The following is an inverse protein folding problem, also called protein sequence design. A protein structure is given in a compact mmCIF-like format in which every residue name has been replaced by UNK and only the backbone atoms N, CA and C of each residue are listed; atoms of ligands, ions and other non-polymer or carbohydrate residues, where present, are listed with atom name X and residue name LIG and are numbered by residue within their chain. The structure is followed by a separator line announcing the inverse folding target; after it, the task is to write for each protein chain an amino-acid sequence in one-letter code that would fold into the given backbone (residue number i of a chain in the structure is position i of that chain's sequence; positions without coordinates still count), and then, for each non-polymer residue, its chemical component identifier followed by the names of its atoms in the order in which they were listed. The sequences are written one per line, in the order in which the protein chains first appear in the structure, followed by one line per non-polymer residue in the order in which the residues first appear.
data_IF_827681744290
#
_entry.id   IF_827681744290
#
_cell.length_a   1.000
_cell.length_b   1.000
_cell.length_c   1.000
_cell.angle_alpha   90.00
_cell.angle_beta   90.00
_cell.angle_gamma   90.00
#
_symmetry.space_group_name_H-M   'P 1'
#
loop_
_entity.id
_entity.type
_entity.pdbx_description
1 polymer ?
#
# COMPACT_ATOMS: atom_id res chain seq x y z
N UNK A 1 19.18 -3.55 32.25
CA UNK A 1 18.13 -5.12 32.75
C UNK A 1 17.57 -5.55 31.33
N UNK A 2 18.29 -6.67 30.62
CA UNK A 2 17.78 -7.30 29.56
C UNK A 2 16.71 -7.77 30.33
N UNK A 3 14.99 -7.64 29.77
CA UNK A 3 14.22 -8.20 29.58
C UNK A 3 14.53 -9.50 28.32
N UNK A 4 14.64 -10.75 29.49
CA UNK A 4 14.79 -12.14 28.65
C UNK A 4 12.92 -12.15 28.43
N UNK A 5 12.46 -11.88 26.71
CA UNK A 5 11.21 -12.36 26.26
C UNK A 5 11.19 -12.93 25.11
N UNK A 6 11.02 -14.41 25.57
CA UNK A 6 10.58 -15.68 24.32
C UNK A 6 8.88 -15.29 24.16
N UNK A 7 8.46 -13.87 24.48
CA UNK A 7 7.39 -14.10 24.33
C UNK A 7 6.70 -12.79 23.03
N UNK A 8 6.67 -12.79 21.64
CA UNK A 8 6.42 -12.16 21.29
C UNK A 8 5.11 -11.55 21.98
N UNK A 9 5.21 -10.07 21.82
CA UNK A 9 4.18 -8.98 22.48
C UNK A 9 3.52 -9.32 21.35
N UNK A 10 1.95 -8.58 21.87
CA UNK A 10 0.77 -8.55 20.61
C UNK A 10 1.28 -7.45 19.78
N UNK A 11 0.46 -7.06 18.67
CA UNK A 11 0.79 -5.98 17.67
C UNK A 11 0.36 -4.57 18.28
N UNK A 12 -0.14 -4.17 18.87
CA UNK A 12 -0.52 -3.11 19.48
C UNK A 12 0.23 -2.31 20.58
N UNK A 13 0.96 -3.44 21.29
CA UNK A 13 1.78 -3.40 22.26
C UNK A 13 3.06 -2.89 21.38
N UNK A 14 3.62 -3.89 20.37
CA UNK A 14 4.73 -3.40 19.82
C UNK A 14 4.73 -1.93 19.02
N UNK A 15 3.64 -1.63 18.31
CA UNK A 15 3.41 -0.30 17.91
C UNK A 15 3.58 1.00 18.78
N UNK A 16 3.23 0.16 20.19
CA UNK A 16 3.34 1.60 20.67
C UNK A 16 5.06 1.95 21.68
N UNK A 17 5.78 0.51 21.74
CA UNK A 17 6.92 0.72 22.61
C UNK A 17 8.16 -0.32 21.54
N UNK A 18 8.02 -0.63 20.60
CA UNK A 18 9.10 -1.05 19.73
C UNK A 18 9.63 0.05 18.98
N UNK A 19 11.19 0.54 19.27
CA UNK A 19 11.75 1.91 18.21
C UNK A 19 11.45 3.00 19.48
N UNK A 20 10.61 3.10 20.40
CA UNK A 20 9.92 4.10 21.10
C UNK A 20 10.77 4.19 22.47
N UNK A 21 11.72 4.18 22.44
CA UNK A 21 12.06 4.03 23.94
C UNK A 21 12.26 5.59 24.52
N UNK A 22 12.13 5.59 25.85
CA UNK A 22 12.44 7.04 26.40
C UNK A 22 13.56 7.81 26.49
N UNK A 23 13.82 8.68 26.29
CA UNK A 23 14.94 9.42 26.15
C UNK A 23 15.71 8.91 27.41
N UNK A 24 16.97 8.88 27.50
CA UNK A 24 17.74 8.24 28.24
C UNK A 24 18.33 9.45 29.03
N UNK A 25 18.25 10.77 28.91
CA UNK A 25 19.00 12.14 29.28
C UNK A 25 18.10 12.83 30.09
N UNK A 26 16.35 13.04 29.15
CA UNK A 26 15.96 13.75 30.14
C UNK A 26 14.66 12.82 30.99
N UNK A 27 14.22 11.23 30.78
CA UNK A 27 13.43 10.44 30.81
C UNK A 27 12.11 10.87 30.00
N UNK A 28 12.48 11.20 28.73
CA UNK A 28 10.92 12.00 28.28
C UNK A 28 10.33 10.83 27.59
N UNK A 29 8.57 10.50 27.76
CA UNK A 29 8.24 9.65 27.47
C UNK A 29 8.27 9.00 25.66
N UNK A 30 8.23 10.48 25.42
CA UNK A 30 8.28 10.42 23.28
C UNK A 30 9.32 10.98 23.45
N UNK A 31 10.33 9.98 22.55
CA UNK A 31 11.64 10.19 21.86
C UNK A 31 12.01 11.57 21.32
N UNK A 32 12.82 12.25 21.47
CA UNK A 32 13.08 13.81 20.74
C UNK A 32 13.37 13.99 19.17
N UNK A 33 12.94 14.60 18.52
CA UNK A 33 12.77 15.07 17.14
C UNK A 33 14.58 15.59 16.87
N UNK A 34 15.32 14.28 16.28
CA UNK A 34 16.82 14.70 16.22
C UNK A 34 16.61 15.78 15.05
N UNK A 35 16.51 17.01 15.06
CA UNK A 35 16.34 17.31 13.12
C UNK A 35 17.72 18.27 13.54
N UNK A 36 18.42 17.36 12.52
CA UNK A 36 20.03 17.78 12.22
C UNK A 36 20.49 17.01 10.94
N UNK A 37 21.49 17.46 10.32
CA UNK A 37 22.25 16.71 9.06
C UNK A 37 23.59 16.07 9.89
N UNK A 38 24.33 16.65 11.07
CA UNK A 38 25.45 15.66 11.56
C UNK A 38 25.60 15.60 12.67
N UNK A 39 26.30 14.83 13.34
CA UNK A 39 26.89 14.47 14.71
C UNK A 39 28.44 14.59 15.13
N UNK A 40 28.71 15.00 16.61
CA UNK A 40 29.59 15.50 16.82
C UNK A 40 30.67 14.41 17.12
N UNK A 41 31.84 13.59 16.79
CA UNK A 41 32.77 12.89 17.12
C UNK A 41 33.76 12.83 18.15
N UNK A 42 34.07 12.36 18.91
CA UNK A 42 35.25 12.77 20.34
C UNK A 42 36.41 12.73 19.86
N UNK A 43 36.81 12.07 18.15
CA UNK A 43 37.75 12.39 17.78
C UNK A 43 37.75 11.59 16.01
N UNK A 44 39.07 11.58 15.56
CA UNK A 44 38.43 10.99 14.11
C UNK A 44 38.14 9.68 14.02
N UNK A 45 36.92 9.64 13.72
CA UNK A 45 35.85 8.55 13.35
C UNK A 45 36.15 7.69 14.79
N UNK A 46 35.69 8.41 16.15
CA UNK A 46 35.79 8.10 17.30
C UNK A 46 34.20 8.54 17.57
N UNK A 47 32.85 7.92 17.16
CA UNK A 47 31.80 8.06 16.60
C UNK A 47 30.95 7.96 18.90
N UNK A 48 30.28 9.22 18.66
CA UNK A 48 29.82 8.56 20.42
C UNK A 48 28.77 7.44 20.41
N UNK A 49 27.77 7.34 21.44
CA UNK A 49 27.01 6.16 21.92
C UNK A 49 25.82 6.43 20.37
N UNK A 50 25.31 5.52 20.29
CA UNK A 50 24.72 4.86 18.56
C UNK A 50 25.26 5.08 17.75
N UNK A 51 26.63 5.47 17.23
CA UNK A 51 27.20 5.28 16.04
C UNK A 51 26.95 6.52 15.13
N UNK A 52 26.04 7.76 15.21
CA UNK A 52 25.69 8.53 14.23
C UNK A 52 26.80 9.27 13.61
N UNK A 53 26.87 10.10 12.44
CA UNK A 53 28.26 10.29 12.10
C UNK A 53 27.16 11.48 11.24
N UNK A 54 26.10 11.38 10.00
CA UNK A 54 25.52 12.45 9.31
C UNK A 54 24.17 11.78 9.23
N UNK A 55 22.95 12.22 8.60
CA UNK A 55 21.61 12.01 8.78
C UNK A 55 21.13 11.29 8.15
N UNK A 56 21.74 11.35 6.15
CA UNK A 56 21.82 10.28 5.70
C UNK A 56 21.47 8.91 6.01
N UNK A 57 22.98 8.70 6.67
CA UNK A 57 23.55 7.50 7.08
C UNK A 57 22.56 6.95 8.01
N UNK A 58 22.33 7.53 9.54
CA UNK A 58 21.87 7.07 10.37
C UNK A 58 21.74 8.51 11.36
N UNK A 59 20.27 8.23 11.88
CA UNK A 59 19.44 9.58 12.45
C UNK A 59 18.53 8.45 13.55
N UNK A 60 18.40 9.36 14.95
CA UNK A 60 18.10 8.28 16.05
C UNK A 60 16.40 8.23 15.64
N UNK A 61 15.69 9.41 15.09
CA UNK A 61 14.28 9.49 15.16
C UNK A 61 13.91 8.78 14.15
N UNK A 62 14.28 8.59 12.69
CA UNK A 62 14.74 7.25 11.86
C UNK A 62 14.22 6.13 12.34
N UNK A 63 15.78 5.99 13.06
CA UNK A 63 15.84 4.42 13.38
C UNK A 63 15.14 3.91 14.47
N UNK A 64 14.28 4.90 15.29
CA UNK A 64 13.30 4.68 16.24
C UNK A 64 11.52 4.20 15.31
N UNK A 65 11.83 4.74 14.33
CA UNK A 65 10.84 4.40 13.14
C UNK A 65 11.04 3.20 12.53
N UNK A 66 11.97 3.07 11.66
CA UNK A 66 12.79 2.15 11.22
C UNK A 66 12.49 0.42 12.06
N UNK A 67 12.96 0.67 13.08
CA UNK A 67 12.73 -0.30 14.37
C UNK A 67 11.33 -0.65 14.60
N UNK A 68 10.46 -0.10 14.78
CA UNK A 68 9.02 0.14 15.21
C UNK A 68 8.72 -0.78 14.05
N UNK A 69 8.93 -0.11 12.68
CA UNK A 69 7.92 -0.83 11.49
C UNK A 69 8.74 -2.30 10.91
N UNK A 70 10.32 -2.69 11.53
CA UNK A 70 10.39 -3.82 11.25
C UNK A 70 9.87 -4.67 11.94
N UNK A 71 9.38 -4.50 13.46
CA UNK A 71 8.86 -5.33 14.54
C UNK A 71 7.53 -5.29 13.55
N UNK A 72 6.48 -4.56 13.59
CA UNK A 72 5.24 -4.92 12.93
C UNK A 72 5.07 -5.85 12.23
N UNK A 73 6.31 -5.88 11.37
CA UNK A 73 6.18 -6.61 9.98
C UNK A 73 6.61 -7.55 10.05
N UNK A 74 7.31 -8.29 11.25
CA UNK A 74 8.11 -9.26 11.46
C UNK A 74 9.84 -9.34 10.45
N UNK A 75 10.08 -8.48 10.61
CA UNK A 75 11.45 -8.38 9.56
C UNK A 75 12.21 -8.32 10.38
N UNK A 76 13.73 -8.18 10.04
CA UNK A 76 15.25 -8.23 10.52
C UNK A 76 15.36 -6.54 10.32
N UNK A 77 14.74 -5.97 9.28
CA UNK A 77 15.42 -4.35 9.54
C UNK A 77 14.40 -3.86 8.41
N UNK A 78 14.24 -2.66 8.93
CA UNK A 78 13.70 -1.66 7.88
C UNK A 78 14.60 -0.74 7.37
N UNK A 79 14.01 0.23 6.48
CA UNK A 79 14.71 1.50 6.20
C UNK A 79 13.34 2.76 5.63
N UNK A 80 13.53 3.74 5.89
CA UNK A 80 12.36 4.66 5.09
C UNK A 80 12.81 5.50 4.57
N UNK A 81 12.34 5.87 3.51
CA UNK A 81 12.63 6.96 2.57
C UNK A 81 11.66 7.53 2.38
N UNK A 82 12.27 8.72 1.98
CA UNK A 82 10.58 10.44 1.65
C UNK A 82 9.84 9.89 0.46
N UNK A 83 9.73 8.59 0.16
CA UNK A 83 8.31 8.59 -0.73
C UNK A 83 8.16 6.99 -0.95
N UNK A 84 7.13 6.91 -0.92
CA UNK A 84 6.44 5.37 -1.73
C UNK A 84 7.53 4.43 -2.66
N UNK A 85 7.37 5.67 -3.75
CA UNK A 85 8.00 5.73 -5.11
C UNK A 85 9.62 5.50 -4.78
N UNK A 86 10.11 6.40 -3.70
CA UNK A 86 11.81 6.44 -3.19
C UNK A 86 12.08 5.21 -2.55
N UNK A 87 11.19 4.46 -1.74
CA UNK A 87 11.10 3.20 -1.20
C UNK A 87 11.17 2.00 -2.47
N UNK A 88 10.29 1.89 -3.49
CA UNK A 88 10.40 1.03 -4.55
C UNK A 88 11.40 1.27 -5.17
N UNK A 89 12.26 2.32 -5.76
CA UNK A 89 12.96 2.64 -6.52
C UNK A 89 14.55 2.15 -5.82
N UNK A 90 14.80 2.47 -4.60
CA UNK A 90 16.05 2.42 -4.00
C UNK A 90 15.77 0.58 -3.53
N UNK A 91 14.77 -0.33 -3.48
CA UNK A 91 14.60 -2.02 -3.60
C UNK A 91 15.07 -2.18 -4.69
N UNK A 92 14.31 -1.74 -5.80
CA UNK A 92 14.79 -2.35 -7.29
C UNK A 92 15.81 -1.93 -7.36
N UNK A 93 16.93 -0.48 -7.04
CA UNK A 93 17.95 -0.53 -7.79
C UNK A 93 19.22 -1.22 -7.03
N UNK A 94 18.40 -1.70 -5.49
CA UNK A 94 19.59 -2.32 -4.93
C UNK A 94 19.45 -4.07 -5.33
N UNK A 95 18.46 -4.68 -5.75
CA UNK A 95 18.87 -5.89 -6.48
C UNK A 95 18.52 -6.19 -7.99
N UNK A 96 18.51 -5.31 -8.38
CA UNK A 96 18.44 -5.11 -9.88
C UNK A 96 19.92 -5.01 -11.07
N UNK A 97 19.89 -5.51 -11.84
CA UNK A 97 20.99 -5.51 -12.87
C UNK A 97 20.57 -4.99 -14.26
N UNK A 98 21.61 -4.72 -15.08
CA UNK A 98 21.40 -4.42 -16.68
C UNK A 98 20.73 -6.02 -17.12
N UNK A 99 19.88 -6.51 -17.89
CA UNK A 99 19.44 -7.64 -18.41
C UNK A 99 18.73 -8.27 -17.48
N UNK A 100 18.65 -7.83 -16.59
CA UNK A 100 17.50 -8.51 -15.01
C UNK A 100 16.23 -8.77 -15.70
N UNK A 101 14.87 -9.19 -15.36
CA UNK A 101 13.99 -9.33 -15.62
C UNK A 101 12.95 -9.12 -14.36
N UNK A 102 11.97 -8.51 -14.77
CA UNK A 102 10.65 -7.96 -13.46
C UNK A 102 9.55 -8.24 -13.46
N UNK A 103 8.98 -9.96 -12.93
CA UNK A 103 7.62 -10.11 -13.12
C UNK A 103 6.63 -9.11 -12.41
N UNK A 104 5.63 -8.99 -12.81
CA UNK A 104 4.47 -7.40 -11.97
C UNK A 104 2.96 -7.94 -11.74
N UNK A 105 2.50 -8.20 -11.21
CA UNK A 105 1.02 -8.27 -11.01
C UNK A 105 0.56 -7.25 -11.70
N UNK A 106 -0.83 -8.10 -12.14
CA UNK A 106 -1.35 -7.08 -13.09
C UNK A 106 -2.09 -5.81 -12.51
N UNK A 107 -2.11 -5.38 -11.33
CA UNK A 107 -2.89 -4.44 -10.55
C UNK A 107 -1.89 -3.88 -9.87
N UNK A 108 -0.72 -3.83 -9.85
CA UNK A 108 0.31 -3.15 -8.95
C UNK A 108 -0.04 -1.56 -9.41
N UNK A 109 0.60 -0.66 -8.35
CA UNK A 109 0.29 0.60 -8.13
C UNK A 109 0.61 1.28 -9.81
N UNK A 110 0.11 2.21 -10.28
CA UNK A 110 0.26 2.68 -11.54
C UNK A 110 2.03 3.64 -11.78
N UNK A 111 2.42 3.63 -10.28
CA UNK A 111 3.20 4.32 -10.15
C UNK A 111 4.67 3.26 -10.16
N UNK A 112 4.39 2.68 -9.65
CA UNK A 112 5.17 1.08 -9.68
C UNK A 112 5.72 0.26 -11.09
N UNK A 113 4.36 0.31 -12.01
CA UNK A 113 4.21 -0.22 -13.28
C UNK A 113 5.13 1.39 -13.94
N UNK A 114 4.60 2.37 -13.94
CA UNK A 114 5.68 3.64 -14.60
C UNK A 114 7.28 3.57 -14.59
N UNK A 115 7.65 2.84 -12.55
CA UNK A 115 8.75 3.52 -12.80
C UNK A 115 9.19 1.77 -13.59
N UNK A 116 9.16 0.97 -12.98
CA UNK A 116 9.59 -0.50 -14.20
C UNK A 116 9.85 -0.12 -15.87
N UNK A 117 8.51 0.09 -16.31
CA UNK A 117 8.16 0.60 -18.04
C UNK A 117 8.64 1.43 -18.52
N UNK A 118 9.13 2.48 -17.66
CA UNK A 118 9.41 3.91 -18.40
C UNK A 118 10.88 4.40 -17.61
N UNK A 119 11.44 4.04 -16.29
CA UNK A 119 12.09 4.55 -15.86
C UNK A 119 13.25 3.05 -16.03
N UNK A 120 13.28 2.12 -15.55
CA UNK A 120 13.81 1.04 -15.42
C UNK A 120 14.65 0.57 -16.44
N UNK A 121 13.62 0.04 -17.51
CA UNK A 121 13.71 -0.11 -18.90
C UNK A 121 14.41 0.64 -19.48
N UNK A 122 15.05 1.98 -19.41
CA UNK A 122 16.11 2.40 -19.69
C UNK A 122 17.18 1.99 -19.43
N UNK A 123 17.56 1.22 -18.45
CA UNK A 123 18.51 0.54 -17.70
C UNK A 123 19.12 -0.97 -17.71
N UNK A 124 18.05 -1.12 -18.94
CA UNK A 124 18.29 -2.63 -19.68
C UNK A 124 17.40 -3.54 -18.59
N UNK A 125 16.34 -3.14 -17.73
CA UNK A 125 15.16 -4.11 -17.15
C UNK A 125 14.25 -4.22 -18.22
N UNK A 126 13.96 -5.47 -17.75
CA UNK A 126 13.30 -6.23 -18.89
C UNK A 126 11.83 -6.74 -17.80
N UNK A 127 10.19 -6.39 -17.91
CA UNK A 127 9.35 -6.87 -17.45
C UNK A 127 7.84 -7.33 -17.83
N UNK A 128 7.62 -8.24 -17.24
CA UNK A 128 6.27 -8.83 -17.81
C UNK A 128 5.16 -8.79 -16.59
N UNK A 129 3.77 -8.70 -17.27
CA UNK A 129 2.64 -8.70 -16.34
C UNK A 129 1.94 -9.84 -16.07
N UNK A 130 1.88 -10.21 -14.83
CA UNK A 130 0.72 -11.54 -14.21
C UNK A 130 -1.10 -11.25 -14.97
N UNK A 131 -1.65 -11.54 -15.84
CA UNK A 131 -2.92 -10.99 -15.80
C UNK A 131 -4.03 -11.08 -14.69
N UNK A 132 -3.48 -12.23 -13.79
CA UNK A 132 -4.48 -12.63 -12.36
C UNK A 132 -3.50 -12.63 -10.95
N UNK A 133 -4.28 -12.84 -10.13
CA UNK A 133 -3.83 -12.83 -9.16
C UNK A 133 -2.96 -13.98 -8.61
N UNK A 134 -3.22 -14.89 -9.79
CA UNK A 134 -2.63 -16.53 -9.62
C UNK A 134 -1.19 -16.61 -9.70
N UNK A 135 -0.45 -17.29 -8.89
CA UNK A 135 0.92 -17.58 -8.55
C UNK A 135 1.24 -18.75 -9.75
N UNK A 136 0.29 -19.59 -10.57
CA UNK A 136 0.44 -20.36 -11.41
C UNK A 136 0.52 -19.65 -12.72
N UNK A 137 -0.11 -18.37 -13.05
CA UNK A 137 0.49 -17.64 -14.18
C UNK A 137 1.53 -16.77 -13.46
N UNK A 138 1.80 -16.66 -12.55
CA UNK A 138 3.25 -16.20 -12.38
C UNK A 138 4.14 -17.09 -12.63
N UNK A 139 4.10 -18.18 -12.35
CA UNK A 139 5.21 -19.11 -12.50
C UNK A 139 5.45 -19.34 -14.40
N UNK A 140 3.91 -18.85 -14.84
CA UNK A 140 4.32 -19.06 -16.81
C UNK A 140 4.96 -17.91 -16.96
N UNK A 141 5.15 -16.92 -16.12
CA UNK A 141 5.30 -15.71 -16.78
C UNK A 141 7.15 -15.48 -16.27
N UNK A 142 7.46 -16.42 -15.59
CA UNK A 142 9.05 -16.31 -14.96
C UNK A 142 9.85 -16.66 -16.47
N UNK A 143 10.77 -15.96 -15.86
CA UNK A 143 12.37 -16.36 -16.85
C UNK A 143 13.34 -17.08 -16.21
N UNK A 144 13.08 -18.03 -16.64
CA UNK A 144 14.55 -18.91 -15.99
C UNK A 144 15.70 -18.13 -16.39
N UNK A 145 16.74 -18.04 -15.01
CA UNK A 145 18.06 -17.11 -15.19
C UNK A 145 18.11 -16.18 -14.98
N UNK A 146 16.69 -15.04 -15.72
CA UNK A 146 16.89 -13.77 -15.40
C UNK A 146 15.94 -12.98 -14.52
N UNK A 147 14.29 -13.87 -14.45
CA UNK A 147 13.52 -13.35 -13.45
C UNK A 147 14.45 -13.09 -12.05
N UNK A 148 14.60 -11.65 -11.92
CA UNK A 148 15.11 -11.16 -10.35
C UNK A 148 14.18 -10.95 -8.96
N UNK A 149 12.74 -10.87 -9.65
CA UNK A 149 12.10 -10.15 -8.91
C UNK A 149 10.41 -10.22 -8.93
N UNK A 150 9.64 -11.10 -8.30
CA UNK A 150 8.44 -10.82 -8.72
C UNK A 150 7.50 -9.89 -7.89
N UNK A 151 7.19 -9.06 -8.36
CA UNK A 151 6.45 -7.61 -7.64
C UNK A 151 5.05 -8.22 -7.72
N UNK A 152 4.57 -8.00 -6.21
CA UNK A 152 3.08 -8.66 -5.85
C UNK A 152 2.30 -7.85 -5.34
N UNK A 153 1.09 -7.26 -5.27
CA UNK A 153 0.26 -5.79 -4.43
C UNK A 153 -1.16 -6.78 -3.82
N UNK A 154 -1.30 -6.97 -2.85
CA UNK A 154 -2.50 -7.63 -2.34
C UNK A 154 -2.60 -6.95 -0.69
N UNK A 155 -4.58 -6.39 -0.80
CA UNK A 155 -5.27 -6.69 -2.02
C UNK A 155 -4.43 -5.42 -3.21
N UNK A 156 -4.79 -6.14 -4.09
CA UNK A 156 -4.68 -4.94 -5.24
C UNK A 156 -5.07 -3.62 -5.48
N UNK A 157 -4.55 -2.59 -5.72
CA UNK A 157 -5.17 -1.33 -6.79
C UNK A 157 -5.21 -0.97 -7.60
N UNK A 158 -6.61 -0.90 -8.17
CA UNK A 158 -7.95 -0.70 -7.63
C UNK A 158 -8.52 -1.41 -7.43
N UNK A 159 -8.52 -2.55 -8.09
CA UNK A 159 -9.52 -3.87 -7.62
C UNK A 159 -9.64 -4.82 -6.91
N UNK A 160 -8.84 -4.81 -5.74
CA UNK A 160 -8.98 -5.31 -4.46
C UNK A 160 -8.95 -6.53 -4.78
N UNK A 161 -8.31 -7.15 -5.72
CA UNK A 161 -7.62 -8.62 -6.19
C UNK A 161 -7.23 -8.88 -4.97
N UNK A 162 -7.07 -10.01 -4.25
CA UNK A 162 -5.98 -10.74 -3.59
C UNK A 162 -5.50 -12.04 -4.01
N UNK A 163 -4.11 -12.58 -3.30
CA UNK A 163 -3.08 -13.42 -3.70
C UNK A 163 -2.40 -14.00 -2.84
N UNK A 164 -2.58 -15.20 -3.20
CA UNK A 164 -1.70 -15.93 -1.97
C UNK A 164 -0.35 -15.79 -1.68
N UNK A 165 0.01 -14.86 -1.05
CA UNK A 165 1.59 -14.95 -1.15
C UNK A 165 2.45 -15.99 -0.70
N UNK A 166 2.14 -16.86 0.03
CA UNK A 166 2.78 -18.12 -0.01
C UNK A 166 2.82 -18.89 -1.24
N UNK A 167 2.07 -19.15 -2.03
CA UNK A 167 2.11 -19.55 -3.37
C UNK A 167 3.28 -18.78 -4.06
N UNK A 168 3.01 -17.52 -4.27
CA UNK A 168 3.81 -16.41 -5.14
C UNK A 168 5.14 -16.83 -4.26
N UNK A 169 5.49 -16.69 -3.42
CA UNK A 169 7.01 -17.08 -2.36
C UNK A 169 7.83 -18.21 -3.14
N UNK A 170 7.00 -19.48 -3.15
CA UNK A 170 7.48 -21.02 -3.86
C UNK A 170 7.50 -20.34 -5.38
N UNK A 171 6.82 -19.87 -5.59
CA UNK A 171 7.83 -19.69 -7.46
C UNK A 171 8.81 -19.11 -7.42
N UNK A 172 8.74 -17.97 -6.81
CA UNK A 172 9.87 -16.99 -6.75
C UNK A 172 11.02 -17.60 -6.10
N UNK A 173 10.37 -18.83 -4.81
CA UNK A 173 11.87 -19.69 -4.94
C UNK A 173 12.39 -20.01 -5.66
N UNK A 174 11.54 -21.08 -6.09
CA UNK A 174 11.86 -21.87 -7.54
C UNK A 174 12.43 -21.79 -8.61
N UNK A 175 12.22 -19.68 -8.83
CA UNK A 175 12.82 -19.20 -10.00
C UNK A 175 14.25 -18.81 -9.59
N UNK A 176 14.53 -18.74 -8.22
CA UNK A 176 15.58 -18.27 -7.34
C UNK A 176 15.54 -16.80 -7.82
N UNK A 177 14.21 -16.09 -7.52
CA UNK A 177 14.09 -14.55 -7.78
C UNK A 177 13.42 -14.23 -6.27
N UNK A 178 13.44 -12.69 -5.96
CA UNK A 178 12.71 -12.43 -4.97
C UNK A 178 11.42 -11.93 -4.57
N UNK A 179 10.63 -12.32 -4.07
CA UNK A 179 9.15 -11.82 -3.75
C UNK A 179 9.51 -10.58 -2.85
N UNK A 180 8.78 -9.44 -3.80
CA UNK A 180 8.41 -8.68 -2.77
C UNK A 180 7.49 -8.22 -2.85
N UNK A 181 6.58 -7.44 -1.93
CA UNK A 181 5.30 -7.74 -1.81
C UNK A 181 4.95 -5.86 -1.06
N UNK A 182 3.84 -5.29 -2.05
CA UNK A 182 3.62 -4.25 -1.51
C UNK A 182 2.49 -4.10 -0.64
N UNK A 183 2.70 -4.04 0.66
CA UNK A 183 1.48 -4.51 1.74
C UNK A 183 0.81 -3.47 2.23
N UNK A 184 1.27 -2.20 1.75
CA UNK A 184 0.50 -0.90 1.87
C UNK A 184 -1.53 -0.45 2.08
N UNK A 185 -1.53 -1.61 1.49
CA UNK A 185 -3.50 -1.73 1.40
C UNK A 185 -3.79 -2.33 2.90
N UNK A 186 -2.94 -3.84 3.03
CA UNK A 186 -3.50 -4.04 4.31
C UNK A 186 -2.45 -3.78 5.46
N UNK A 187 -1.60 -3.06 5.19
CA UNK A 187 -0.46 -3.00 6.57
C UNK A 187 -0.17 -3.94 7.34
N UNK A 188 0.95 -4.07 8.65
CA UNK A 188 0.88 -5.05 9.18
C UNK A 188 -0.02 -4.97 10.10
N UNK A 189 -1.13 -4.37 10.30
CA UNK A 189 -2.03 -5.04 11.37
C UNK A 189 -3.38 -6.33 10.56
N UNK A 190 -3.11 -5.99 9.44
CA UNK A 190 -4.07 -7.00 8.56
C UNK A 190 -2.99 -8.24 7.89
N UNK A 191 -2.04 -8.31 7.40
CA UNK A 191 -0.98 -9.25 7.00
C UNK A 191 0.41 -9.23 7.20
N UNK A 192 1.17 -10.16 7.16
CA UNK A 192 2.41 -9.94 7.38
C UNK A 192 3.26 -10.82 6.46
N UNK A 193 3.42 -10.44 5.22
CA UNK A 193 4.09 -11.12 4.12
C UNK A 193 5.22 -11.22 4.17
N UNK A 194 6.02 -11.36 5.39
CA UNK A 194 7.39 -11.78 5.28
C UNK A 194 7.08 -13.25 6.06
N UNK A 195 6.39 -13.38 7.00
CA UNK A 195 5.92 -14.79 7.38
C UNK A 195 5.31 -15.59 6.68
N UNK A 196 4.73 -15.17 5.74
CA UNK A 196 4.20 -15.87 3.95
C UNK A 196 5.22 -16.84 3.26
N UNK A 197 6.30 -15.77 3.72
CA UNK A 197 7.59 -16.01 2.22
C UNK A 197 8.11 -15.07 1.87
N UNK A 198 7.64 -13.90 1.72
CA UNK A 198 8.18 -12.93 0.71
C UNK A 198 9.45 -12.33 1.77
N UNK A 199 10.14 -11.94 0.40
CA UNK A 199 11.87 -11.71 0.84
C UNK A 199 12.22 -10.08 1.63
N UNK A 200 10.76 -9.65 0.84
CA UNK A 200 11.15 -8.35 1.20
C UNK A 200 9.32 -7.80 1.58
N UNK A 201 8.80 -6.33 1.96
CA UNK A 201 8.05 -5.41 1.85
C UNK A 201 8.18 -4.32 1.57
N UNK A 202 7.12 -3.53 0.91
CA UNK A 202 7.48 -2.39 0.71
C UNK A 202 6.07 -1.66 0.79
N UNK A 203 6.19 -0.74 1.85
CA UNK A 203 4.95 0.04 1.84
C UNK A 203 5.16 1.93 1.57
N UNK A 204 3.84 2.12 1.46
CA UNK A 204 3.83 4.13 1.17
C UNK A 204 3.43 4.37 2.45
N UNK A 205 4.08 4.70 3.54
CA UNK A 205 4.19 5.19 4.69
C UNK A 205 2.82 6.07 4.60
N UNK A 206 2.99 7.04 3.97
CA UNK A 206 1.88 8.29 3.21
C UNK A 206 0.51 7.64 3.75
N UNK A 207 0.02 6.81 3.32
CA UNK A 207 -1.08 6.05 3.54
C UNK A 207 -1.53 5.50 5.07
N UNK A 208 -2.06 4.36 5.56
CA UNK A 208 -2.57 4.10 6.59
C UNK A 208 -1.43 3.94 8.02
N UNK A 209 -0.13 3.82 7.26
CA UNK A 209 1.23 3.75 7.93
C UNK A 209 1.22 5.60 8.67
N UNK A 210 1.11 6.28 8.23
CA UNK A 210 0.72 8.08 8.70
C UNK A 210 -0.25 8.17 9.15
N UNK A 211 -1.38 7.62 8.21
CA UNK A 211 -2.80 7.79 8.32
C UNK A 211 -3.61 9.07 8.92
N UNK A 212 -2.96 9.92 8.53
CA UNK A 212 -3.67 11.31 8.84
C UNK A 212 -3.01 12.80 7.36
N UNK A 213 -2.77 11.95 6.69
CA UNK A 213 -2.98 12.87 5.24
C UNK A 213 -2.38 14.22 5.40
N UNK A 214 -0.49 14.19 6.36
CA UNK A 214 -0.26 14.98 6.92
C UNK A 214 1.57 14.78 6.55
N UNK A 215 1.97 13.36 6.02
CA UNK A 215 2.89 13.02 5.92
C UNK A 215 3.01 12.76 4.55
N UNK A 216 4.45 12.31 3.71
CA UNK A 216 5.31 11.58 2.65
C UNK A 216 6.18 11.04 2.90
N UNK A 217 5.72 9.64 2.52
CA UNK A 217 6.91 8.75 2.83
C UNK A 217 6.50 7.25 2.32
N UNK A 218 7.88 6.92 2.59
CA UNK A 218 8.01 4.96 2.44
C UNK A 218 9.15 4.26 3.38
N UNK A 219 8.81 2.72 3.24
CA UNK A 219 9.74 2.14 4.00
C UNK A 219 9.61 0.80 2.84
N UNK A 220 11.31 0.34 3.07
CA UNK A 220 11.12 -1.40 2.92
C UNK A 220 11.26 -2.05 3.98
N UNK A 221 11.08 -3.22 4.29
CA UNK A 221 11.31 -3.74 5.07
C UNK A 221 12.06 -5.54 4.84
N UNK A 222 12.99 -5.73 4.99
CA UNK A 222 13.48 -6.85 5.30
C UNK A 222 13.81 -8.31 5.82
N UNK A 223 13.24 -9.64 5.09
CA UNK A 223 13.99 -10.70 6.05
C UNK A 223 15.27 -11.04 6.25
N UNK A 224 15.57 -11.14 6.74
CA UNK A 224 16.98 -12.28 6.58
C UNK A 224 17.34 -12.92 5.54
N UNK A 225 17.59 -12.42 4.34
CA UNK A 225 17.83 -12.93 3.15
C UNK A 225 18.94 -12.52 2.25
N UNK A 226 20.11 -13.47 1.32
CA UNK A 226 20.96 -12.69 0.93
C UNK A 226 20.30 -12.89 -0.58
N UNK A 227 21.05 -12.02 -1.52
CA UNK A 227 21.35 -11.55 -2.60
C UNK A 227 22.57 -11.67 -3.47
N UNK A 228 22.47 -12.23 -4.31
CA UNK A 228 23.90 -11.93 -5.53
C UNK A 228 24.76 -11.97 -4.22
N UNK A 229 24.97 -12.92 -2.98
CA UNK A 229 26.40 -12.52 -2.10
C UNK A 229 26.19 -11.79 -1.22
N UNK A 230 24.92 -11.04 -0.74
CA UNK A 230 25.43 -9.97 0.29
C UNK A 230 23.88 -10.18 0.93
N UNK A 231 23.67 -9.65 1.92
CA UNK A 231 22.46 -9.93 2.45
C UNK A 231 21.48 -8.64 1.74
N UNK A 232 20.29 -8.79 1.81
CA UNK A 232 19.35 -7.42 1.55
C UNK A 232 19.64 -6.56 2.10
N UNK A 233 19.67 -6.45 3.43
CA UNK A 233 20.25 -5.24 4.45
C UNK A 233 21.16 -4.52 3.49
N UNK A 234 22.21 -5.47 4.07
CA UNK A 234 23.29 -4.61 3.77
C UNK A 234 23.22 -4.14 2.50
N UNK A 235 22.22 -4.38 1.24
CA UNK A 235 22.31 -3.93 0.11
C UNK A 235 21.07 -2.94 -0.40
N UNK A 236 20.34 -2.86 0.65
CA UNK A 236 19.48 -1.49 0.75
C UNK A 236 20.13 -0.61 1.83
N UNK A 237 20.74 -0.69 2.87
CA UNK A 237 21.60 -0.03 3.65
C UNK A 237 22.71 1.01 2.66
N UNK A 238 23.51 0.52 1.86
CA UNK A 238 24.34 1.10 0.77
C UNK A 238 23.72 1.66 0.07
N UNK A 239 22.00 1.51 -0.83
CA UNK A 239 21.63 2.24 -1.65
C UNK A 239 20.98 3.39 -1.19
N UNK A 240 20.40 3.19 0.13
CA UNK A 240 20.24 4.32 0.95
C UNK A 240 20.85 5.22 1.31
N UNK A 241 21.91 4.82 1.73
CA UNK A 241 23.20 5.60 1.95
C UNK A 241 23.88 6.19 0.78
N UNK A 242 24.11 5.79 -0.23
CA UNK A 242 24.82 6.32 -1.63
C UNK A 242 23.68 7.23 -2.69
N UNK A 243 22.52 6.80 -2.20
CA UNK A 243 21.61 7.75 -3.03
C UNK A 243 20.84 8.92 -2.27
N UNK A 244 20.70 8.57 -1.06
CA UNK A 244 20.50 9.40 -0.30
C UNK A 244 18.65 10.31 -0.64
N UNK A 245 17.83 9.42 -0.77
CA UNK A 245 16.29 9.32 -0.70
C UNK A 245 16.17 9.09 0.75
N UNK A 246 16.43 8.94 1.62
CA UNK A 246 15.85 9.14 3.47
C UNK A 246 14.79 9.76 3.64
N UNK A 247 14.21 9.28 4.33
CA UNK A 247 12.98 10.01 5.06
C UNK A 247 13.61 11.12 6.37
N UNK A 248 13.33 12.54 5.91
CA UNK A 248 13.03 13.66 7.10
C UNK A 248 13.10 13.08 8.59
N UNK A 249 13.88 13.47 10.02
CA UNK A 249 13.06 12.94 10.90
C UNK A 249 12.26 13.52 11.59
N UNK A 250 11.54 15.11 10.58
CA UNK A 250 9.94 14.77 11.55
C UNK A 250 9.25 14.27 10.41
N UNK A 251 9.34 13.72 8.96
CA UNK A 251 8.40 12.60 8.10
C UNK A 251 8.24 11.24 9.19
N UNK A 252 9.93 11.08 9.70
CA UNK A 252 9.72 9.85 10.27
C UNK A 252 9.13 9.50 12.11
N UNK A 253 9.05 10.64 12.36
CA UNK A 253 8.39 10.95 13.66
C UNK A 253 7.04 10.86 13.39
N UNK A 254 6.46 12.03 12.33
CA UNK A 254 5.02 12.00 11.98
C UNK A 254 4.86 10.50 11.64
N UNK A 255 4.98 9.65 11.07
CA UNK A 255 4.61 8.12 10.35
C UNK A 255 5.06 7.04 11.53
N UNK A 256 5.66 7.34 12.62
CA UNK A 256 6.26 6.55 13.84
C UNK A 256 4.99 7.11 15.06
N UNK A 257 4.33 7.75 15.35
CA UNK A 257 3.55 8.19 15.99
C UNK A 257 2.37 7.86 14.94
N UNK A 258 2.28 7.64 13.70
CA UNK A 258 0.80 7.12 13.30
C UNK A 258 0.38 5.45 13.47
N UNK A 259 1.67 5.31 13.69
CA UNK A 259 2.07 3.81 13.51
C UNK A 259 1.38 3.39 15.17
N UNK A 260 1.63 4.35 16.14
CA UNK A 260 1.05 3.81 17.46
C UNK A 260 -0.71 4.04 17.64
N UNK A 261 -1.67 4.29 16.87
CA UNK A 261 -3.03 3.78 16.86
C UNK A 261 -3.24 3.03 15.31
N UNK A 262 -2.16 2.73 14.79
CA UNK A 262 -2.97 1.67 13.27
C UNK A 262 -3.74 0.49 13.72
N UNK A 263 -3.09 -0.41 14.55
CA UNK A 263 -4.07 -1.54 14.97
C UNK A 263 -5.81 -0.64 14.92
N UNK A 264 -6.17 0.06 16.21
CA UNK A 264 -7.20 0.70 15.98
C UNK A 264 -7.96 1.56 15.28
N UNK A 265 -6.71 2.15 14.65
CA UNK A 265 -7.73 2.96 13.30
C UNK A 265 -8.01 1.77 11.92
N UNK A 266 -6.98 0.59 11.87
CA UNK A 266 -7.53 0.15 10.71
C UNK A 266 -8.40 -1.12 11.36
N UNK A 267 -9.21 -1.32 12.62
CA UNK A 267 -10.16 -1.86 13.32
C UNK A 267 -11.41 -1.15 12.89
N UNK A 268 -11.48 0.06 12.89
CA UNK A 268 -12.75 1.04 12.65
C UNK A 268 -12.40 1.18 10.85
N UNK A 269 -11.31 1.11 10.04
CA UNK A 269 -11.92 1.26 8.89
C UNK A 269 -12.68 0.00 8.35
N UNK A 270 -11.89 -0.76 8.96
CA UNK A 270 -12.52 -2.35 8.41
C UNK A 270 -14.15 -2.47 8.84
N UNK A 271 -14.35 -1.68 9.34
CA UNK A 271 -15.88 -1.95 10.14
C UNK A 271 -16.58 -1.36 9.52
N UNK A 272 -15.93 -0.07 9.37
CA UNK A 272 -17.33 1.20 8.60
C UNK A 272 -16.87 0.40 6.77
N UNK A 273 -15.63 0.06 6.14
CA UNK A 273 -15.62 -0.61 5.14
C UNK A 273 -16.68 -1.50 4.57
N UNK A 274 -16.95 -2.24 6.10
CA UNK A 274 -17.87 -3.72 5.45
C UNK A 274 -18.88 -3.62 5.39
N UNK A 275 -19.55 -2.80 6.36
CA UNK A 275 -20.93 -1.53 6.50
C UNK A 275 -21.20 -1.10 5.04
N UNK A 276 -20.23 -0.41 4.29
CA UNK A 276 -20.40 0.59 3.44
C UNK A 276 -20.68 -0.56 2.30
N UNK A 277 -19.80 -1.33 2.05
CA UNK A 277 -19.54 -2.53 0.61
C UNK A 277 -21.07 -3.41 1.03
N UNK A 278 -21.65 -3.80 2.20
CA UNK A 278 -22.77 -3.72 1.99
C UNK A 278 -24.14 -3.14 1.62
N UNK A 279 -24.10 -2.20 2.35
CA UNK A 279 -24.88 -0.89 1.48
C UNK A 279 -24.67 -0.59 -0.04
N UNK A 280 -23.75 -0.92 -0.47
CA UNK A 280 -23.46 -0.52 -1.88
C UNK A 280 -24.04 -1.68 -2.96
N UNK A 281 -23.63 -2.65 -2.04
CA UNK A 281 -24.07 -3.91 -2.75
C UNK A 281 -25.67 -4.06 -2.72
N UNK A 282 -25.91 -3.40 -2.00
CA UNK A 282 -27.79 -3.61 -1.95
C UNK A 282 -28.52 -2.68 -2.78
N UNK A 283 -27.55 -1.97 -3.42
CA UNK A 283 -28.62 -0.91 -3.98
C UNK A 283 -28.89 -0.82 -5.73
N UNK A 284 -29.77 -1.08 -6.33
CA UNK A 284 -30.26 -1.49 -7.16
C UNK A 284 -29.32 -0.73 -8.55
N UNK A 285 -29.00 1.00 -8.27
CA UNK A 285 -28.04 1.66 -8.61
C UNK A 285 -26.69 1.46 -9.02
N UNK A 286 -25.81 0.41 -8.02
CA UNK A 286 -24.36 -0.33 -8.16
C UNK A 286 -24.55 -1.27 -9.70
N UNK A 287 -23.69 -1.41 -10.01
CA UNK A 287 -23.59 -2.61 -10.69
C UNK A 287 -22.62 -3.52 -10.45
N UNK A 288 -21.44 -2.87 -9.53
CA UNK A 288 -20.16 -4.40 -9.13
C UNK A 288 -19.74 -3.63 -8.50
N UNK A 289 -19.57 -4.13 -7.32
CA UNK A 289 -18.47 -3.94 -5.95
C UNK A 289 -17.41 -4.59 -5.46
N UNK A 290 -15.90 -3.94 -5.53
CA UNK A 290 -14.97 -4.82 -5.23
C UNK A 290 -15.01 -4.30 -3.88
N UNK A 291 -14.58 -5.66 -2.68
CA UNK A 291 -14.40 -6.20 -1.67
C UNK A 291 -14.21 -6.72 -0.71
N UNK A 292 -12.74 -7.27 -0.30
CA UNK A 292 -12.99 -8.84 -0.10
C UNK A 292 -13.61 -9.51 0.61
N UNK A 293 -14.48 -8.16 1.34
CA UNK A 293 -15.04 -8.57 2.73
C UNK A 293 -16.75 -9.26 2.24
N UNK A 294 -17.05 -8.95 1.10
CA UNK A 294 -18.18 -9.69 0.53
C UNK A 294 -18.12 -10.82 0.02
N UNK A 295 -18.82 -11.87 0.46
CA UNK A 295 -19.03 -13.36 0.76
C UNK A 295 -18.79 -13.61 -1.19
N UNK A 296 -19.73 -12.78 -2.21
CA UNK A 296 -19.67 -12.99 -3.67
C UNK A 296 -18.37 -12.36 -4.01
N UNK A 297 -17.24 -12.12 -3.22
CA UNK A 297 -15.84 -11.57 -3.73
C UNK A 297 -15.19 -12.65 -4.37
N UNK A 298 -14.58 -12.83 -5.59
CA UNK A 298 -14.11 -14.18 -6.19
C UNK A 298 -13.06 -14.77 -5.43
N UNK A 299 -12.27 -14.08 -4.28
CA UNK A 299 -11.07 -14.93 -3.90
C UNK A 299 -11.67 -14.20 -2.19
N UNK A 300 -13.08 -14.07 -1.41
CA UNK A 300 -13.34 -13.47 -0.79
C UNK A 300 -13.30 -15.33 0.76
N UNK A 301 -12.80 -16.50 0.28
CA UNK A 301 -12.22 -17.08 1.32
C UNK A 301 -10.78 -17.16 1.36
N UNK A 302 -10.30 -16.94 0.45
CA UNK A 302 -8.59 -16.51 0.42
C UNK A 302 -8.32 -15.56 1.41
N UNK A 303 -8.93 -14.10 1.42
CA UNK A 303 -8.83 -12.84 2.26
C UNK A 303 -9.35 -13.77 3.03
N UNK A 304 -10.21 -13.91 3.58
CA UNK A 304 -10.46 -14.24 5.17
C UNK A 304 -9.53 -15.34 5.83
N UNK A 305 -8.94 -16.37 5.02
CA UNK A 305 -7.42 -16.71 5.74
C UNK A 305 -6.11 -16.47 5.78
N UNK A 306 -6.50 -15.34 4.85
CA UNK A 306 -4.63 -14.54 4.99
C UNK A 306 -4.47 -13.40 5.42
N UNK A 307 -6.06 -12.23 5.90
CA UNK A 307 -6.27 -11.03 6.18
C UNK A 307 -6.48 -11.17 7.49
N UNK A 308 -6.56 -10.56 8.80
CA UNK A 308 -6.60 -10.96 10.21
C UNK A 308 -6.91 -9.93 10.62
N UNK A 309 -8.50 -9.90 10.88
CA UNK A 309 -9.45 -8.85 12.08
C UNK A 309 -10.13 -7.81 11.22
N UNK A 310 -10.00 -8.01 9.38
CA UNK A 310 -11.22 -7.38 8.19
C UNK A 310 -10.30 -7.73 7.25
N UNK A 311 -10.98 -6.73 6.30
CA UNK A 311 -11.00 -6.79 4.63
C UNK A 311 -9.83 -5.30 4.00
N UNK A 312 -9.56 -4.61 5.30
CA UNK A 312 -8.55 -3.14 4.92
C UNK A 312 -10.41 -2.18 4.45
N UNK A 313 -9.82 -0.54 4.23
CA UNK A 313 -10.95 0.18 4.48
C UNK A 313 -10.92 0.52 2.71
N UNK A 314 -10.69 0.26 1.73
CA UNK A 314 -10.75 0.45 0.36
C UNK A 314 -11.85 -0.27 -0.13
N UNK A 315 -12.90 0.82 -1.20
CA UNK A 315 -13.81 -0.24 -1.73
C UNK A 315 -13.90 0.33 -3.38
N UNK A 316 -14.13 -0.06 -4.46
CA UNK A 316 -14.45 -0.09 -5.47
C UNK A 316 -15.98 -0.82 -6.29
N UNK A 317 -16.37 0.66 -6.52
CA UNK A 317 -17.43 0.38 -7.36
C UNK A 317 -17.65 0.93 -8.27
N UNK A 318 -18.50 0.45 -9.63
CA UNK A 318 -19.07 0.72 -10.84
C UNK A 318 -20.65 1.55 -10.09
N UNK A 319 -21.01 3.08 -10.70
CA UNK A 319 -22.39 3.25 -10.28
C UNK A 319 -22.99 2.72 -12.05
N UNK A 320 -24.15 2.60 -12.11
CA UNK A 320 -25.40 2.63 -12.81
C UNK A 320 -25.32 4.09 -13.65
N UNK A 321 -24.73 4.08 -15.17
CA UNK A 321 -25.19 5.12 -15.73
C UNK A 321 -23.99 5.20 -16.06
N UNK A 322 -22.62 4.50 -15.95
CA UNK A 322 -21.39 4.67 -16.47
C UNK A 322 -20.46 5.93 -16.35
N UNK A 323 -19.33 6.24 -17.08
CA UNK A 323 -18.37 7.40 -16.80
C UNK A 323 -19.25 8.64 -16.23
N UNK A 324 -20.43 8.95 -16.93
CA UNK A 324 -21.11 10.03 -15.90
C UNK A 324 -21.86 9.99 -14.52
N UNK A 325 -21.89 9.30 -14.21
CA UNK A 325 -22.53 8.90 -13.04
C UNK A 325 -21.64 8.62 -12.18
N UNK A 326 -20.33 8.22 -12.32
CA UNK A 326 -19.62 7.97 -11.53
C UNK A 326 -18.90 9.26 -11.40
N UNK A 327 -18.36 10.17 -12.22
CA UNK A 327 -18.07 11.81 -12.29
C UNK A 327 -19.16 12.87 -11.33
N UNK A 328 -20.46 12.38 -11.42
CA UNK A 328 -21.82 13.31 -10.92
C UNK A 328 -21.76 12.62 -9.38
N UNK A 329 -20.89 11.03 -9.17
CA UNK A 329 -21.07 10.66 -7.68
C UNK A 329 -19.63 11.69 -6.59
N UNK A 330 -19.33 11.46 -7.32
CA UNK A 330 -17.79 11.90 -6.83
C UNK A 330 -17.65 13.52 -6.42
N UNK A 331 -18.42 14.16 -7.68
CA UNK A 331 -18.78 15.73 -7.81
C UNK A 331 -19.71 15.91 -6.38
N UNK A 332 -21.02 14.93 -6.08
CA UNK A 332 -21.99 15.56 -5.64
C UNK A 332 -21.66 14.60 -3.91
N UNK A 333 -20.60 13.99 -3.35
CA UNK A 333 -20.16 13.65 -2.47
C UNK A 333 -19.99 14.79 -1.33
N UNK A 334 -19.89 14.96 -0.14
CA UNK A 334 -19.65 15.97 0.57
C UNK A 334 -18.64 15.46 1.93
N UNK A 335 -18.83 14.27 1.80
CA UNK A 335 -18.41 13.34 2.82
C UNK A 335 -16.91 12.93 2.71
N UNK A 336 -17.04 12.29 1.09
CA UNK A 336 -15.86 11.60 0.92
C UNK A 336 -15.30 12.82 -0.15
N UNK A 337 -14.32 13.44 0.31
CA UNK A 337 -13.61 14.34 -0.45
C UNK A 337 -12.95 14.19 -1.60
N UNK A 338 -13.03 14.45 -3.04
CA UNK A 338 -12.36 14.22 -4.16
C UNK A 338 -11.11 14.62 -4.41
N UNK A 339 -10.62 13.27 -4.16
CA UNK A 339 -8.86 13.18 -4.04
C UNK A 339 -8.39 12.16 -4.20
N UNK A 340 -6.97 12.04 -5.08
CA UNK A 340 -6.13 10.98 -5.04
C UNK A 340 -5.39 10.35 -3.66
N UNK A 341 -4.57 9.60 -3.22
CA UNK A 341 -4.47 9.13 -2.01
C UNK A 341 -5.26 8.19 -1.47
N UNK A 342 -5.04 8.02 0.20
CA UNK A 342 -6.30 6.75 0.69
C UNK A 342 -5.69 6.75 2.39
N UNK A 343 -6.47 5.84 3.03
CA UNK A 343 -5.70 5.30 4.31
C UNK A 343 -5.50 6.69 5.43
N UNK A 344 -6.33 7.72 5.13
CA UNK A 344 -6.28 8.96 5.99
C UNK A 344 -7.46 8.60 7.04
N UNK A 345 -7.43 9.51 8.01
CA UNK A 345 -8.80 9.63 9.13
C UNK A 345 -9.97 9.83 8.22
N UNK A 346 -10.23 10.84 7.26
CA UNK A 346 -11.22 11.51 6.93
C UNK A 346 -11.07 10.65 5.22
N UNK A 347 -12.21 10.38 4.43
CA UNK A 347 -12.80 9.75 3.64
C UNK A 347 -12.25 10.40 2.28
N UNK A 348 -12.32 9.86 1.64
CA UNK A 348 -11.58 10.08 0.15
C UNK A 348 -12.28 9.43 -0.61
N UNK A 349 -12.58 9.75 -2.25
CA UNK A 349 -13.52 9.28 -3.50
C UNK A 349 -12.42 9.74 -4.62
N UNK A 350 -12.02 8.68 -5.66
CA UNK A 350 -11.29 9.09 -6.86
C UNK A 350 -12.10 8.39 -7.75
N UNK A 351 -11.62 8.89 -9.11
CA UNK A 351 -11.82 8.08 -10.40
C UNK A 351 -10.66 7.28 -10.99
N UNK A 352 -10.30 5.88 -10.55
CA UNK A 352 -8.76 5.81 -10.93
C UNK A 352 -8.42 5.89 -12.02
N UNK A 353 -8.77 5.72 -13.05
CA UNK A 353 -8.54 5.42 -14.48
C UNK A 353 -7.90 7.24 -15.18
N UNK A 354 -8.45 8.11 -14.93
CA UNK A 354 -8.06 9.29 -15.23
C UNK A 354 -7.31 9.80 -14.25
N UNK A 355 -7.52 9.35 -12.52
CA UNK A 355 -6.64 10.28 -11.49
C UNK A 355 -5.31 9.66 -11.14
N UNK A 356 -5.62 8.29 -11.05
CA UNK A 356 -4.63 7.49 -10.29
C UNK A 356 -3.60 6.52 -11.15
N UNK A 357 -4.40 6.00 -12.68
CA UNK A 357 -3.88 4.85 -13.63
C UNK A 357 -4.29 5.32 -14.32
N UNK A 358 -3.52 6.52 -15.21
CA UNK A 358 -3.76 7.13 -16.34
C UNK A 358 -2.47 7.09 -17.22
N UNK A 359 -1.25 5.85 -16.58
CA UNK A 359 -0.27 5.06 -17.56
C UNK A 359 -0.67 4.25 -17.86
N UNK A 360 -2.12 3.35 -17.36
CA UNK A 360 -2.25 2.18 -17.80
C UNK A 360 -3.38 2.20 -19.23
N UNK A 361 -4.16 3.54 -19.22
CA UNK A 361 -4.91 3.74 -20.26
C UNK A 361 -4.08 3.12 -22.02
N UNK A 362 -4.55 2.22 -22.87
CA UNK A 362 -4.91 1.80 -23.90
C UNK A 362 -4.20 0.67 -23.58
N UNK A 363 -3.84 0.35 -22.60
CA UNK A 363 -3.08 -1.06 -22.25
C UNK A 363 -4.47 -2.46 -22.01
N UNK A 364 -3.67 -3.56 -21.74
CA UNK A 364 -4.43 -4.54 -21.96
C UNK A 364 -4.94 -4.60 -20.38
N UNK A 365 -4.26 -4.02 -19.25
CA UNK A 365 -4.82 -3.84 -18.09
C UNK A 365 -5.28 -2.63 -17.51
N UNK A 366 -5.91 -2.05 -18.64
CA UNK A 366 -6.60 -0.74 -18.52
C UNK A 366 -7.68 -0.96 -17.22
N UNK A 367 -7.96 0.48 -16.41
CA UNK A 367 -8.68 0.14 -15.31
C UNK A 367 -10.27 0.95 -16.01
N UNK A 368 -11.28 0.13 -15.65
CA UNK A 368 -12.67 -0.02 -15.85
C UNK A 368 -13.19 2.34 -15.70
N UNK A 369 -12.87 2.92 -17.24
CA UNK A 369 -13.22 4.16 -16.97
C UNK A 369 -14.64 4.89 -15.84
N UNK A 370 -15.91 3.81 -15.14
CA UNK A 370 -16.73 4.33 -14.85
C UNK A 370 -16.30 3.63 -12.84
N UNK A 371 -15.24 3.36 -12.97
CA UNK A 371 -14.88 2.96 -11.35
C UNK A 371 -14.66 3.97 -10.41
N UNK A 372 -15.63 3.88 -9.61
CA UNK A 372 -14.88 4.93 -8.45
C UNK A 372 -14.37 3.88 -7.44
N UNK A 373 -13.27 4.71 -6.83
CA UNK A 373 -12.47 4.16 -5.25
C UNK A 373 -12.93 5.02 -3.76
N UNK A 374 -13.54 4.60 -2.97
CA UNK A 374 -13.33 4.97 -1.98
C UNK A 374 -12.23 4.65 -0.79
N UNK A 375 -11.67 5.40 -0.52
CA UNK A 375 -10.69 5.34 1.19
C UNK A 375 -11.76 5.66 2.38
N UNK A 376 -12.43 4.43 2.68
CA UNK A 376 -13.15 4.85 3.38
C UNK A 376 -13.09 5.12 4.93
N UNK A 377 -12.99 6.94 5.38
CA UNK A 377 -12.66 6.89 6.34
C UNK A 377 -13.00 6.77 8.24
N UNK A 378 -12.98 7.16 9.30
CA UNK A 378 -13.10 6.69 10.61
C UNK A 378 -14.74 7.87 10.94
N UNK A 379 -15.15 8.31 10.51
CA UNK A 379 -16.36 8.83 9.97
C UNK A 379 -17.41 8.15 11.06
N UNK A 380 -18.62 8.63 11.47
CA UNK A 380 -19.45 7.89 11.45
C UNK A 380 -20.06 6.96 10.41
N UNK A 381 -20.41 5.90 10.93
CA UNK A 381 -21.36 5.07 9.68
C UNK A 381 -22.71 5.49 9.17
N UNK A 382 -23.06 6.31 9.87
CA UNK A 382 -24.90 6.70 9.32
C UNK A 382 -24.45 8.07 8.25
N UNK A 383 -23.34 8.80 8.93
CA UNK A 383 -22.95 9.61 8.01
C UNK A 383 -22.25 9.32 6.70
N UNK A 384 -21.26 7.86 6.82
CA UNK A 384 -21.08 7.74 5.42
C UNK A 384 -22.17 6.87 4.46
N UNK A 385 -23.13 6.51 5.13
CA UNK A 385 -24.11 5.64 4.10
C UNK A 385 -25.52 7.17 3.77
N UNK A 386 -25.78 8.18 4.90
CA UNK A 386 -26.22 9.30 4.43
C UNK A 386 -25.55 10.12 3.06
N UNK A 387 -24.41 10.20 2.49
CA UNK A 387 -23.59 10.61 2.18
C UNK A 387 -23.49 10.03 0.77
N UNK A 388 -23.38 8.55 1.32
CA UNK A 388 -23.21 7.94 -0.16
C UNK A 388 -24.79 7.75 -1.11
N UNK A 389 -25.92 7.44 -0.40
CA UNK A 389 -27.35 7.39 -0.78
C UNK A 389 -27.89 8.57 -1.45
N UNK A 390 -27.29 9.66 -0.68
CA UNK A 390 -27.03 11.56 -1.60
C UNK A 390 -26.34 11.50 -2.89
N UNK A 391 -25.49 10.83 -2.84
CA UNK A 391 -24.02 11.11 -4.10
C UNK A 391 -25.04 10.23 -5.44
N UNK A 392 -25.03 8.84 -4.94
CA UNK A 392 -25.48 7.78 -5.61
C UNK A 392 -27.18 8.34 -6.51
N UNK A 393 -27.79 9.22 -5.22
CA UNK A 393 -29.16 9.56 -5.93
C UNK A 393 -28.99 10.94 -7.01
N UNK A 394 -27.77 11.44 -6.99
CA UNK A 394 -27.56 12.19 -8.13
C UNK A 394 -27.07 11.60 -9.19
N UNK A 395 -26.10 11.03 -9.06
CA UNK A 395 -25.42 9.94 -10.02
C UNK A 395 -26.61 9.32 -10.73
N UNK A 396 -27.64 8.66 -10.66
CA UNK A 396 -29.11 7.76 -11.10
C UNK A 396 -29.62 9.06 -12.12
N UNK A 397 -29.80 10.20 -11.31
CA UNK A 397 -30.40 11.72 -12.20
C UNK A 397 -29.49 11.74 -13.30
N UNK A 398 -28.21 11.45 -13.41
CA UNK A 398 -27.96 11.63 -14.65
C UNK A 398 -27.65 10.59 -15.54
N UNK A 399 -27.43 9.48 -15.12
CA UNK A 399 -27.60 8.42 -15.80
C UNK A 399 -29.15 8.17 -17.00
N UNK A 400 -30.09 8.17 -15.71
CA UNK A 400 -31.36 8.32 -16.93
C UNK A 400 -31.72 9.20 -17.83
N UNK A 401 -30.96 10.46 -17.78
CA UNK A 401 -31.00 11.29 -19.11
C UNK A 401 -30.61 10.89 -20.38
N UNK A 402 -29.65 9.91 -20.33
CA UNK A 402 -29.27 9.54 -21.92
C UNK A 402 -29.83 7.99 -22.52
N UNK A 403 -30.85 7.42 -21.64
CA UNK A 403 -31.52 6.42 -22.09
C UNK A 403 -32.84 7.24 -23.07
N UNK A 404 -32.16 6.94 -24.04
CA UNK A 404 -33.56 7.38 -25.43
C UNK A 404 -35.12 6.96 -24.91
N UNK A 405 -36.11 7.20 -24.71
CA UNK A 405 -37.46 6.91 -24.28
C UNK A 405 -38.00 6.35 -25.79
N UNK A 406 -37.74 5.20 -25.54
CA UNK A 406 -38.50 4.07 -26.78
C UNK A 406 -39.92 4.47 -26.62
N UNK A 407 -40.42 5.97 -26.76
CA UNK A 407 -41.91 6.49 -27.22
C UNK A 407 -41.97 5.84 -28.47
N UNK A 408 -43.38 5.28 -28.33
CA UNK A 408 -43.94 4.55 -28.80
C UNK A 408 -44.73 4.85 -30.46
N UNK A 409 -44.02 4.61 -31.83
CA UNK A 409 -44.66 4.65 -32.51
C UNK A 409 -46.49 4.17 -32.47
N UNK A 410 -47.45 5.15 -32.40
CA UNK A 410 -48.35 4.90 -32.50
C UNK A 410 -48.73 4.59 -34.15
N UNK A 411 -48.83 3.71 -34.91
CA UNK A 411 -49.88 4.00 -35.79
C UNK A 411 -50.67 4.98 -36.12
N UNK A 412 -50.55 5.55 -37.31
CA UNK A 412 -52.10 6.00 -37.69
C UNK A 412 -52.03 6.05 -39.35
N UNK A 413 -52.95 4.99 -39.44
CA UNK A 413 -53.43 4.53 -40.98
C UNK A 413 -54.44 5.27 -41.13
N UNK A 414 -54.46 5.93 -42.42
CA UNK A 414 -55.30 6.02 -43.74
C UNK A 414 -54.72 7.07 -44.62
#
# INVERSE_FOLDING_TARGET
MTRSTDTLRGLATRAIHDGQHPDPTTGAVVPPIYQTSTFVQDGVNQFREGGHEYSRGSNPTRNGFEEQLASLEHGTRAFAFSSGMAAEDALLRAVLQPGDHVVLAADVYGGTFRLVDRVLSGWGISHSIVPSASADDAARTVRPGSTAVLWLETPSNPLLRVADIAAWARVADDAGALLVVDNTFATPALQNPLTLGAHAVAHSTTKYIGGHSDVLGGAVVVRDAHWRGETLAERLAFQQFACGAVAGPFDAFLAARGLKTLPLRMERHCSNALEVAHFLRSREDVVEVHYPGLEDHPQHDLAAQTLHGGFGGIISFRPAGGVRAAHEFVAASELYNLSVSLGGVESLACVPHTMTHASRVGTAYEVPEDLVRLSVGLESIDDHLADLDRALGAASRVGRRDVPSVGGARQQAA
#
